data_IF_292256703449
#
_entry.id   IF_292256703449
#
_cell.length_a   1.000
_cell.length_b   1.000
_cell.length_c   1.000
_cell.angle_alpha   90.00
_cell.angle_beta   90.00
_cell.angle_gamma   90.00
#
_symmetry.space_group_name_H-M   'P 1'
#
loop_
_entity.id
_entity.type
_entity.pdbx_description
1 polymer ?
#
# COMPACT_ATOMS: atom_id res chain seq x y z
N UNK A 1 1.69 3.42 -13.59
CA UNK A 1 2.90 4.05 -14.49
C UNK A 1 3.63 5.64 -13.84
N UNK A 2 3.00 5.99 -12.59
CA UNK A 2 4.01 6.95 -12.05
C UNK A 2 5.19 6.52 -11.78
N UNK A 3 5.27 5.28 -11.19
CA UNK A 3 6.98 4.48 -10.79
C UNK A 3 6.99 4.82 -9.66
N UNK A 4 7.76 4.05 -8.53
CA UNK A 4 8.17 4.87 -7.49
C UNK A 4 9.34 6.00 -7.49
N UNK A 5 8.52 6.68 -6.78
CA UNK A 5 9.24 8.36 -6.54
C UNK A 5 9.32 8.28 -4.98
N UNK A 6 10.29 7.69 -4.62
CA UNK A 6 11.20 7.78 -3.26
C UNK A 6 12.42 7.99 -2.65
N UNK A 7 12.79 8.36 -1.77
CA UNK A 7 14.24 8.36 -1.29
C UNK A 7 15.43 7.22 -1.33
N UNK A 8 16.70 7.26 -1.07
CA UNK A 8 17.05 5.72 -1.47
C UNK A 8 16.76 4.71 -0.40
N UNK A 9 17.09 4.86 0.77
CA UNK A 9 15.77 3.82 1.69
C UNK A 9 15.06 3.89 1.39
N UNK A 10 13.97 4.27 1.71
CA UNK A 10 12.38 4.21 0.99
C UNK A 10 12.04 3.38 -0.38
N UNK A 11 13.07 3.85 -1.40
CA UNK A 11 12.69 3.19 -3.01
C UNK A 11 13.23 1.87 -2.46
N UNK A 12 14.19 1.65 -2.39
CA UNK A 12 14.76 0.19 -2.87
C UNK A 12 13.62 -0.49 -1.84
N UNK A 13 13.51 -0.54 -0.12
CA UNK A 13 12.11 -1.20 0.71
C UNK A 13 10.92 -1.39 -0.09
N UNK A 14 9.99 -0.29 -1.03
CA UNK A 14 9.02 -0.40 -1.72
C UNK A 14 9.18 -0.70 -3.67
N UNK A 15 10.13 -0.96 -4.00
CA UNK A 15 10.74 -1.61 -4.93
C UNK A 15 10.81 -3.54 -4.75
N UNK A 16 10.91 -3.75 -3.80
CA UNK A 16 11.48 -5.00 -3.46
C UNK A 16 10.09 -5.27 -2.57
N UNK A 17 9.39 -4.46 -2.09
CA UNK A 17 7.85 -5.34 -1.64
C UNK A 17 6.90 -5.19 -2.82
N UNK A 18 7.48 -5.03 -3.76
CA UNK A 18 6.56 -5.35 -5.50
C UNK A 18 5.70 -3.76 -5.53
N UNK A 19 6.02 -2.80 -5.06
CA UNK A 19 5.29 -1.15 -5.06
C UNK A 19 5.87 -0.98 -6.80
N UNK A 20 4.74 -1.14 -7.45
CA UNK A 20 5.27 -0.48 -8.78
C UNK A 20 4.74 1.25 -8.88
N UNK A 21 3.97 1.74 -8.07
CA UNK A 21 3.46 3.00 -8.10
C UNK A 21 3.40 3.36 -6.90
N UNK A 22 4.16 4.62 -6.83
CA UNK A 22 3.62 5.47 -5.30
C UNK A 22 4.60 6.33 -5.05
N UNK A 23 4.46 7.64 -4.10
CA UNK A 23 4.95 8.82 -4.14
C UNK A 23 5.33 8.87 -2.78
N UNK A 24 6.81 8.64 -2.55
CA UNK A 24 7.15 8.45 -1.01
C UNK A 24 7.91 10.01 -0.17
N UNK A 25 8.13 10.89 0.84
CA UNK A 25 8.92 11.48 1.23
C UNK A 25 9.66 11.39 2.55
N UNK A 26 10.41 11.05 3.04
CA UNK A 26 10.98 11.34 4.26
C UNK A 26 11.12 12.85 4.89
N UNK A 27 10.36 13.04 5.73
CA UNK A 27 10.03 14.28 6.81
C UNK A 27 10.87 14.60 7.94
N UNK A 28 12.10 13.63 8.07
CA UNK A 28 12.34 13.86 9.85
C UNK A 28 13.84 13.60 9.23
N UNK A 29 14.60 12.59 10.19
CA UNK A 29 16.03 11.98 9.83
C UNK A 29 16.50 11.73 8.20
N UNK A 30 17.90 12.17 8.14
CA UNK A 30 18.08 11.71 6.96
C UNK A 30 18.77 10.19 7.26
N UNK A 31 18.92 10.29 8.28
CA UNK A 31 19.62 8.71 8.27
C UNK A 31 19.12 7.22 7.71
N UNK A 32 19.51 6.69 6.88
CA UNK A 32 18.88 5.80 5.90
C UNK A 32 18.28 4.19 7.53
N UNK A 33 19.22 4.16 8.23
CA UNK A 33 18.69 3.43 9.10
C UNK A 33 17.14 4.03 9.60
N UNK A 34 16.99 4.86 9.86
CA UNK A 34 16.01 5.80 10.36
C UNK A 34 14.85 5.69 9.40
N UNK A 35 15.05 5.97 8.27
CA UNK A 35 14.26 6.34 6.97
C UNK A 35 13.59 4.67 6.78
N UNK A 36 14.84 3.62 7.07
CA UNK A 36 14.06 2.26 6.53
C UNK A 36 13.19 1.97 7.52
N UNK A 37 13.63 2.33 8.59
CA UNK A 37 12.61 1.42 10.44
C UNK A 37 11.20 2.23 9.89
N UNK A 38 11.92 3.87 9.63
CA UNK A 38 10.23 4.31 9.24
C UNK A 38 9.33 3.63 8.13
N UNK A 39 9.85 3.41 7.21
CA UNK A 39 9.29 2.60 6.04
C UNK A 39 8.68 1.58 6.05
N UNK A 40 9.26 0.59 7.36
CA UNK A 40 8.76 -0.52 7.53
C UNK A 40 7.65 -0.32 8.40
N UNK A 41 7.52 0.49 9.37
CA UNK A 41 6.69 1.25 10.24
C UNK A 41 5.07 1.36 9.01
N UNK A 42 5.57 2.61 8.65
CA UNK A 42 4.46 3.05 7.61
C UNK A 42 3.75 2.11 6.67
N UNK A 43 4.11 0.82 6.28
CA UNK A 43 4.03 0.17 5.55
C UNK A 43 2.88 -1.03 6.76
N UNK A 44 3.56 -1.60 8.20
CA UNK A 44 2.81 -2.47 8.55
C UNK A 44 1.22 -1.25 9.21
N UNK A 45 1.24 -0.19 9.59
CA UNK A 45 0.04 0.69 9.39
C UNK A 45 -1.09 0.76 8.63
N UNK A 46 -1.10 -0.13 6.75
CA UNK A 46 -1.73 0.15 6.04
C UNK A 46 -2.80 -1.02 6.60
N UNK A 47 -4.13 -1.12 5.88
CA UNK A 47 -5.23 -1.27 6.61
C UNK A 47 -6.23 -2.12 5.20
N UNK A 48 -6.25 -3.39 4.97
CA UNK A 48 -7.22 -3.64 3.88
C UNK A 48 -8.53 -2.91 4.30
N UNK A 49 -9.03 -3.01 3.05
CA UNK A 49 -10.83 -2.40 2.89
C UNK A 49 -11.77 -3.76 3.92
N UNK A 50 -11.33 -4.81 3.53
CA UNK A 50 -11.94 -6.38 3.72
C UNK A 50 -11.82 -6.40 5.06
N UNK A 51 -10.84 -6.35 5.58
CA UNK A 51 -10.27 -6.65 7.23
C UNK A 51 -11.00 -5.69 7.92
N UNK A 52 -11.16 -4.29 7.51
CA UNK A 52 -11.93 -3.04 8.34
C UNK A 52 -13.27 -3.07 8.16
N UNK A 53 -13.74 -3.60 7.08
CA UNK A 53 -15.36 -3.97 7.07
C UNK A 53 -15.64 -4.81 8.18
N UNK A 54 -14.75 -5.99 7.72
CA UNK A 54 -15.41 -6.92 8.71
C UNK A 54 -15.20 -6.76 10.52
N UNK A 55 -14.15 -5.77 11.19
CA UNK A 55 -13.70 -5.80 11.99
C UNK A 55 -15.02 -4.72 12.57
N UNK A 56 -15.59 -3.61 11.55
CA UNK A 56 -16.31 -2.64 12.15
C UNK A 56 -18.12 -3.56 11.93
N UNK A 57 -18.17 -4.67 11.12
CA UNK A 57 -19.27 -4.54 10.53
C UNK A 57 -20.47 -4.65 10.00
N UNK A 58 -20.01 -3.24 8.93
CA UNK A 58 -20.31 -2.75 8.22
C UNK A 58 -19.64 -3.09 6.45
N UNK A 59 -20.69 -2.95 6.05
CA UNK A 59 -20.19 -2.81 4.11
C UNK A 59 -18.91 -2.32 3.76
N UNK A 60 -18.18 -2.32 3.12
CA UNK A 60 -16.72 -1.88 2.62
C UNK A 60 -17.14 -0.26 2.01
N UNK A 61 -18.16 -0.94 0.90
CA UNK A 61 -19.56 0.71 0.41
C UNK A 61 -19.47 1.85 1.11
N UNK A 62 -19.50 1.46 2.79
CA UNK A 62 -20.21 2.76 3.11
C UNK A 62 -19.27 3.57 3.62
N UNK A 63 -18.02 3.32 3.50
CA UNK A 63 -16.87 4.01 3.89
C UNK A 63 -15.50 4.19 3.31
N UNK A 64 -15.62 3.33 2.25
CA UNK A 64 -14.47 3.63 1.04
C UNK A 64 -15.19 3.99 -0.38
N UNK A 65 -14.20 4.84 -0.99
CA UNK A 65 -14.57 5.29 -1.81
C UNK A 65 -14.60 5.07 -2.98
N UNK A 66 -15.19 4.65 -4.18
CA UNK A 66 -15.91 3.79 -4.88
C UNK A 66 -14.74 3.23 -6.20
N UNK A 67 -14.29 4.52 -6.65
CA UNK A 67 -12.53 4.07 -7.32
C UNK A 67 -11.84 3.40 -6.94
N UNK A 68 -11.30 3.17 -5.09
CA UNK A 68 -10.84 2.81 -4.75
C UNK A 68 -10.88 1.60 -4.40
N UNK A 69 -12.77 1.18 -4.34
CA UNK A 69 -12.73 -0.60 -4.11
C UNK A 69 -13.10 -0.98 -5.28
N UNK A 70 -13.78 -0.63 -6.26
CA UNK A 70 -13.59 -0.89 -7.60
C UNK A 70 -11.94 -1.64 -8.13
N UNK A 71 -11.05 -0.95 -7.89
CA UNK A 71 -9.74 -0.99 -8.09
C UNK A 71 -9.07 -2.78 -7.10
N UNK A 72 -9.22 -1.92 -6.30
CA UNK A 72 -9.63 -3.18 -4.89
C UNK A 72 -10.01 -4.85 -5.18
N UNK A 73 -11.60 -4.62 -5.75
CA UNK A 73 -12.22 -6.14 -6.06
C UNK A 73 -11.81 -6.62 -7.58
N UNK A 74 -11.08 -5.48 -8.25
CA UNK A 74 -11.17 -6.00 -9.60
C UNK A 74 -9.21 -6.76 -9.27
N UNK A 75 -8.27 -5.68 -8.98
CA UNK A 75 -7.16 -6.68 -8.40
C UNK A 75 -7.30 -8.12 -7.62
N UNK A 76 -8.38 -8.26 -6.48
CA UNK A 76 -8.62 -9.24 -5.58
C UNK A 76 -9.18 -11.01 -7.10
N UNK A 77 -10.26 -10.46 -7.74
CA UNK A 77 -10.48 -11.23 -8.75
C UNK A 77 -9.48 -11.81 -9.37
N UNK A 78 -8.43 -10.65 -10.09
CA UNK A 78 -7.51 -11.18 -10.82
C UNK A 78 -6.63 -12.13 -10.29
N UNK A 79 -6.36 -11.89 -9.10
CA UNK A 79 -5.59 -12.77 -8.04
C UNK A 79 -6.25 -14.13 -8.09
N UNK A 80 -7.16 -14.36 -7.90
CA UNK A 80 -8.17 -15.37 -7.58
C UNK A 80 -8.43 -16.41 -9.07
N UNK A 81 -8.01 -15.76 -9.86
CA UNK A 81 -8.04 -16.03 -11.92
C UNK A 81 -6.86 -16.92 -11.66
N UNK A 82 -5.75 -16.13 -10.86
CA UNK A 82 -4.46 -16.68 -11.13
C UNK A 82 -3.94 -15.70 -12.62
N UNK A 83 -4.42 -14.93 -12.79
CA UNK A 83 -3.50 -14.12 -13.65
C UNK A 83 -2.76 -13.08 -13.51
N UNK A 84 -2.47 -12.64 -12.27
CA UNK A 84 -1.37 -11.84 -11.93
C UNK A 84 -0.76 -11.87 -10.36
N UNK A 85 0.60 -12.20 -10.41
CA UNK A 85 1.19 -12.35 -8.47
C UNK A 85 1.26 -10.70 -7.89
#
# INVERSE_FOLDING_TARGET
GTGVIAGGAARIILEEAGVHDVLAKSLGSANAINVARATIEGLRQLQRPDEVAKRRGIPAESFVPKGMLKAYTDRKNAIAAGEAH
#
